data_IF_893292289770
#
_entry.id   IF_893292289770
#
_cell.length_a   1.000
_cell.length_b   1.000
_cell.length_c   1.000
_cell.angle_alpha   90.00
_cell.angle_beta   90.00
_cell.angle_gamma   90.00
#
_symmetry.space_group_name_H-M   'P 1'
#
loop_
_entity.id
_entity.type
_entity.pdbx_description
1 polymer ?
#
# COMPACT_ATOMS: atom_id res chain seq x y z
N UNK A 1 -6.60 3.58 4.28
CA UNK A 1 -7.77 4.00 5.33
C UNK A 1 -7.68 5.07 5.89
N UNK A 2 -8.65 5.54 5.97
CA UNK A 2 -9.20 7.00 6.57
C UNK A 2 -10.02 7.53 7.49
N UNK A 3 -9.32 8.28 8.38
CA UNK A 3 -9.72 8.46 9.86
C UNK A 3 -10.09 9.81 10.18
N UNK A 4 -11.48 10.71 10.21
CA UNK A 4 -11.38 11.63 10.05
C UNK A 4 -12.92 11.97 11.13
N UNK A 5 -13.25 13.51 11.64
CA UNK A 5 -14.07 13.62 12.76
C UNK A 5 -15.17 14.42 11.78
N UNK A 6 -15.22 14.65 10.76
CA UNK A 6 -16.02 14.89 9.81
C UNK A 6 -16.81 13.61 8.90
N UNK A 7 -17.92 13.97 8.05
CA UNK A 7 -18.48 13.06 7.43
C UNK A 7 -17.35 12.03 6.63
N UNK A 8 -18.38 10.73 6.03
CA UNK A 8 -17.09 9.82 5.48
C UNK A 8 -17.21 10.37 3.70
N UNK A 9 -15.50 10.53 3.89
CA UNK A 9 -14.35 11.00 2.73
C UNK A 9 -13.72 9.99 2.55
N UNK A 10 -13.18 10.19 0.95
CA UNK A 10 -11.77 9.19 0.97
C UNK A 10 -11.06 10.17 0.05
N UNK A 11 -11.09 11.14 -0.08
CA UNK A 11 -10.24 12.16 -0.31
C UNK A 11 -8.69 12.07 -0.03
N UNK A 12 -8.45 11.62 1.32
CA UNK A 12 -6.72 11.37 1.75
C UNK A 12 -6.30 9.90 1.02
N UNK A 13 -7.30 8.95 1.48
CA UNK A 13 -6.78 7.67 0.32
C UNK A 13 -6.55 7.86 -0.52
N UNK A 14 -7.70 8.83 -1.52
CA UNK A 14 -7.21 8.70 -2.89
C UNK A 14 -6.00 9.37 -3.14
N UNK A 15 -5.60 10.16 -2.48
CA UNK A 15 -4.13 10.54 -2.35
C UNK A 15 -3.24 9.96 -1.64
N UNK A 16 -3.41 9.14 -0.97
CA UNK A 16 -2.21 7.96 -0.42
C UNK A 16 -2.08 6.86 -1.95
N UNK A 17 -3.04 6.94 -2.68
CA UNK A 17 -3.08 5.42 -3.90
C UNK A 17 -2.12 6.38 -5.00
N UNK A 18 -2.27 7.77 -5.31
CA UNK A 18 -1.57 8.12 -5.81
C UNK A 18 0.03 8.14 -5.13
N UNK A 19 0.14 8.37 -4.19
CA UNK A 19 1.73 8.62 -3.49
C UNK A 19 1.83 7.09 -3.98
N UNK A 20 1.24 6.20 -3.31
CA UNK A 20 1.70 4.51 -3.70
C UNK A 20 2.38 4.21 -4.79
N UNK A 21 1.41 4.22 -6.23
CA UNK A 21 1.67 4.59 -7.11
C UNK A 21 3.19 4.86 -7.61
N UNK A 22 3.23 5.88 -7.14
CA UNK A 22 4.71 6.88 -7.50
C UNK A 22 5.57 6.30 -6.81
N UNK A 23 5.72 5.65 -5.98
CA UNK A 23 6.75 4.90 -5.32
C UNK A 23 6.56 3.47 -5.66
N UNK A 24 5.72 3.12 -6.49
CA UNK A 24 6.24 1.88 -6.56
C UNK A 24 5.29 0.78 -5.76
N UNK A 25 4.57 1.18 -5.08
CA UNK A 25 3.63 0.25 -4.44
C UNK A 25 2.87 -0.54 -4.88
N UNK A 26 2.78 -2.34 -4.64
CA UNK A 26 1.15 -2.20 -5.03
C UNK A 26 0.21 -2.08 -3.89
N UNK A 27 -1.22 -1.30 -4.41
CA UNK A 27 -2.07 -0.83 -3.23
C UNK A 27 -3.26 -1.70 -3.76
N UNK A 28 -3.71 -1.99 -2.50
CA UNK A 28 -4.73 -3.36 -2.78
C UNK A 28 -6.01 -2.27 -3.46
N UNK A 29 -7.10 -3.32 -3.89
CA UNK A 29 -7.96 -2.47 -3.98
C UNK A 29 -8.92 -2.01 -3.36
N UNK A 30 -8.98 -3.04 -1.81
CA UNK A 30 -10.11 -2.09 -0.57
C UNK A 30 -9.60 -1.02 -0.39
N UNK A 31 -10.54 -0.67 0.79
CA UNK A 31 -10.12 1.31 0.41
C UNK A 31 -11.73 1.34 1.87
N UNK A 32 -11.28 1.94 3.25
CA UNK A 32 -11.95 2.56 3.65
C UNK A 32 -11.60 3.82 4.89
N UNK A 33 -13.29 4.06 4.81
CA UNK A 33 -13.05 5.51 5.77
C UNK A 33 -14.20 5.32 7.25
N UNK A 34 -13.52 5.78 7.90
CA UNK A 34 -14.24 6.15 9.06
C UNK A 34 -14.28 7.58 9.43
N UNK A 35 -16.00 7.77 9.59
CA UNK A 35 -16.48 9.13 9.49
C UNK A 35 -16.68 9.38 11.65
N UNK A 36 -16.81 10.68 11.65
CA UNK A 36 -16.74 11.10 13.07
C UNK A 36 -15.70 9.90 13.95
N UNK A 37 -14.87 9.62 13.95
CA UNK A 37 -13.86 9.15 15.04
C UNK A 37 -14.41 9.14 16.27
N UNK A 38 -14.43 10.31 16.68
CA UNK A 38 -15.18 10.69 18.31
C UNK A 38 -15.90 9.82 18.70
N UNK A 39 -16.73 8.99 17.82
CA UNK A 39 -18.23 8.74 18.17
C UNK A 39 -18.17 6.90 18.12
N UNK A 40 -16.93 6.33 17.60
CA UNK A 40 -16.26 5.23 17.27
C UNK A 40 -15.53 4.08 17.99
N UNK A 41 -14.97 5.07 19.03
CA UNK A 41 -14.45 4.42 20.62
C UNK A 41 -15.25 4.51 21.85
N UNK A 42 -14.78 3.56 22.94
CA UNK A 42 -15.61 3.20 23.60
C UNK A 42 -14.82 3.88 24.88
N UNK A 43 -15.20 4.20 26.36
CA UNK A 43 -14.29 4.06 27.26
C UNK A 43 -12.98 3.74 27.31
N UNK A 44 -12.71 2.70 26.82
CA UNK A 44 -10.94 1.93 27.00
C UNK A 44 -10.40 2.50 25.55
N UNK A 45 -11.02 3.41 25.02
CA UNK A 45 -10.32 3.62 23.19
C UNK A 45 -10.15 2.29 22.58
N UNK A 46 -11.54 1.56 22.50
CA UNK A 46 -11.62 0.57 22.01
C UNK A 46 -12.59 0.62 20.74
N UNK A 47 -12.56 0.45 19.95
CA UNK A 47 -13.35 0.57 18.42
C UNK A 47 -14.78 -0.13 18.89
N UNK A 48 -15.81 0.69 18.86
CA UNK A 48 -17.37 0.01 18.90
C UNK A 48 -17.68 -0.87 17.69
N UNK A 49 -18.06 -2.22 18.12
CA UNK A 49 -18.80 -3.00 16.76
C UNK A 49 -19.83 -2.17 15.69
N UNK A 50 -19.77 -2.36 14.73
CA UNK A 50 -19.70 -0.97 13.28
C UNK A 50 -19.47 -1.71 12.42
N UNK A 51 -20.36 -1.21 11.07
CA UNK A 51 -20.31 -1.29 9.60
C UNK A 51 -18.58 -0.80 9.40
N UNK A 52 -18.69 0.47 10.05
CA UNK A 52 -16.90 0.89 10.14
C UNK A 52 -15.79 -0.18 10.52
N UNK A 53 -16.31 -0.60 11.78
CA UNK A 53 -15.35 -1.60 12.06
C UNK A 53 -14.72 -2.87 11.10
N UNK A 54 -16.18 -3.42 10.81
CA UNK A 54 -16.28 -4.64 9.89
C UNK A 54 -14.77 -4.59 8.73
N UNK A 55 -15.14 -3.23 7.92
CA UNK A 55 -15.16 -2.39 6.91
C UNK A 55 -13.00 -2.12 7.27
N UNK A 56 -13.32 -2.08 8.06
CA UNK A 56 -11.70 -1.93 8.48
C UNK A 56 -10.64 -3.25 8.80
N UNK A 57 -11.43 -4.26 9.38
CA UNK A 57 -11.46 -5.53 9.55
C UNK A 57 -10.85 -6.18 7.98
N UNK A 58 -12.00 -6.30 6.73
CA UNK A 58 -11.76 -6.37 5.60
C UNK A 58 -10.51 -5.86 5.19
N UNK A 59 -10.42 -4.68 5.07
CA UNK A 59 -8.96 -4.28 4.61
C UNK A 59 -7.77 -4.40 4.86
N UNK A 60 -7.89 -4.85 6.51
CA UNK A 60 -6.48 -5.73 7.43
C UNK A 60 -6.83 -7.06 6.92
N UNK A 61 -7.50 -7.58 5.98
CA UNK A 61 -7.52 -9.08 5.93
C UNK A 61 -6.92 -9.41 4.31
N UNK A 62 -7.34 -7.90 3.54
CA UNK A 62 -7.06 -7.87 1.99
C UNK A 62 -5.70 -8.11 2.27
N UNK A 63 -5.24 -6.97 2.73
CA UNK A 63 -3.60 -6.49 2.94
C UNK A 63 -3.45 -7.55 3.53
N UNK A 64 -3.30 -8.39 4.71
CA UNK A 64 -2.79 -9.90 4.60
C UNK A 64 -2.42 -10.86 3.48
N UNK A 65 -3.84 -11.18 2.77
CA UNK A 65 -3.96 -11.94 2.09
C UNK A 65 -3.09 -11.42 0.47
N UNK A 66 -3.00 -10.35 -0.03
CA UNK A 66 -2.00 -9.92 -0.92
C UNK A 66 -0.62 -10.09 -0.86
N UNK A 67 -0.42 -9.48 0.71
CA UNK A 67 1.11 -9.83 1.27
C UNK A 67 1.55 -11.02 0.94
N UNK A 68 0.64 -12.33 1.89
CA UNK A 68 1.09 -13.79 1.45
C UNK A 68 1.11 -14.17 -0.16
N UNK A 69 0.76 -14.10 -0.65
CA UNK A 69 0.20 -13.73 -2.24
C UNK A 69 1.53 -13.47 -2.82
N UNK A 70 2.31 -12.15 -2.71
CA UNK A 70 3.02 -11.51 -3.32
C UNK A 70 4.59 -12.03 -2.73
N UNK A 71 4.57 -11.86 -1.52
CA UNK A 71 5.89 -12.35 -0.87
C UNK A 71 6.76 -13.32 -1.58
N UNK A 72 6.27 -14.32 -2.13
CA UNK A 72 7.47 -15.38 -2.63
C UNK A 72 6.99 -15.00 -4.10
N UNK A 73 6.93 -14.26 -4.57
CA UNK A 73 7.47 -13.41 -6.21
C UNK A 73 7.51 -12.08 -5.92
N UNK A 74 8.00 -11.50 -4.57
CA UNK A 74 8.55 -10.09 -4.55
C UNK A 74 9.29 -9.63 -5.57
N UNK A 75 10.57 -10.49 -5.69
CA UNK A 75 11.74 -10.32 -6.89
C UNK A 75 11.26 -10.32 -7.53
N UNK A 76 10.60 -11.67 -8.45
CA UNK A 76 9.91 -11.60 -9.93
C UNK A 76 9.36 -9.43 -10.07
N UNK A 77 8.14 -9.22 -9.25
CA UNK A 77 7.71 -8.40 -9.59
C UNK A 77 8.56 -6.95 -9.13
N UNK A 78 9.86 -6.90 -8.69
CA UNK A 78 10.36 -5.67 -8.88
C UNK A 78 11.64 -5.64 -9.46
N UNK A 79 11.89 -6.96 -10.33
CA UNK A 79 12.65 -6.86 -11.49
C UNK A 79 12.22 -6.22 -13.06
N UNK A 80 13.19 -5.56 -12.76
CA UNK A 80 13.01 -4.03 -14.18
C UNK A 80 13.99 -4.54 -14.84
N UNK A 81 13.72 -4.64 -16.33
CA UNK A 81 14.19 -4.73 -17.54
C UNK A 81 15.27 -3.31 -17.58
N UNK A 82 14.78 -2.12 -17.53
CA UNK A 82 15.53 -0.78 -17.20
C UNK A 82 17.03 -1.11 -16.85
N UNK A 83 16.46 -1.72 -15.08
CA UNK A 83 17.32 -2.01 -14.35
C UNK A 83 18.67 -3.16 -14.68
N UNK A 84 18.06 -3.71 -15.51
CA UNK A 84 19.08 -5.29 -16.04
C UNK A 84 20.23 -4.38 -17.52
N UNK A 85 19.36 -4.08 -18.41
CA UNK A 85 20.07 -3.26 -18.90
C UNK A 85 21.20 -2.06 -18.37
N UNK A 86 20.84 -1.57 -17.62
CA UNK A 86 21.51 -0.42 -16.86
C UNK A 86 23.08 -0.95 -16.61
N UNK A 87 22.92 -1.96 -15.78
CA UNK A 87 23.67 -3.08 -15.14
C UNK A 87 24.53 -3.15 -15.90
N UNK A 88 23.84 -3.90 -17.26
CA UNK A 88 24.41 -4.51 -18.15
C UNK A 88 25.66 -3.56 -18.88
N UNK A 89 24.99 -2.72 -19.42
CA UNK A 89 25.48 -1.01 -19.93
C UNK A 89 26.96 -0.67 -19.23
N UNK A 90 27.26 -0.88 -17.99
CA UNK A 90 27.67 -0.09 -16.84
C UNK A 90 29.03 -1.41 -16.82
N UNK A 91 29.08 -2.95 -17.13
CA UNK A 91 29.39 -3.64 -17.01
C UNK A 91 30.51 -3.67 -18.16
N UNK A 92 29.55 -3.76 -19.27
CA UNK A 92 29.98 -3.52 -20.68
C UNK A 92 31.26 -2.41 -20.59
N UNK A 93 30.63 -1.06 -20.25
CA UNK A 93 31.53 -0.38 -20.25
C UNK A 93 32.67 -0.41 -19.08
N UNK A 94 32.69 -0.91 -18.02
CA UNK A 94 33.90 -1.28 -17.00
C UNK A 94 35.11 -2.49 -17.83
N UNK A 95 34.25 -3.16 -18.58
CA UNK A 95 35.11 -4.30 -19.24
C UNK A 95 36.06 -3.40 -20.13
N UNK A 96 35.33 -2.52 -21.29
CA UNK A 96 36.20 -1.42 -22.27
C UNK A 96 37.15 -0.86 -22.13
N UNK A 97 36.87 -0.44 -20.20
CA UNK A 97 37.86 0.65 -19.79
C UNK A 97 39.26 -0.29 -19.04
N UNK A 98 38.85 -1.22 -18.75
CA UNK A 98 40.32 -2.03 -18.16
C UNK A 98 41.10 -2.47 -19.10
N UNK A 99 40.38 -2.88 -20.38
CA UNK A 99 41.66 -3.44 -21.30
C UNK A 99 42.28 -2.36 -21.86
#
# INVERSE_FOLDING_TARGET
>A
MQVNGGSQSFNAVNQMRILGRWMRCITIPNQSSVPRAFQQFDENDRMKPSPFYNRMVDVMEELMKFTILTRSCSSYLTDRYSERVETAKKLIARVNTAG
#
